data_IF_214958205501
#
_entry.id   IF_214958205501
#
_cell.length_a   1.000
_cell.length_b   1.000
_cell.length_c   1.000
_cell.angle_alpha   90.00
_cell.angle_beta   90.00
_cell.angle_gamma   90.00
#
_symmetry.space_group_name_H-M   'P 1'
#
loop_
_entity.id
_entity.type
_entity.pdbx_description
1 polymer ?
#
# COMPACT_ATOMS: atom_id res chain seq x y z
N UNK A 1 -5.36 -14.51 -23.63
CA UNK A 1 -5.46 -13.25 -22.90
C UNK A 1 -3.68 -13.45 -22.26
N UNK A 2 -3.36 -12.27 -22.41
CA UNK A 2 -1.98 -12.14 -21.93
C UNK A 2 -1.74 -12.02 -20.35
N UNK A 3 -1.04 -11.86 -19.43
CA UNK A 3 -0.83 -11.30 -18.11
C UNK A 3 0.19 -10.63 -18.13
N UNK A 4 0.02 -9.01 -17.17
CA UNK A 4 0.93 -8.59 -17.27
C UNK A 4 1.12 -7.99 -15.67
N UNK A 5 2.44 -8.21 -15.34
CA UNK A 5 2.66 -6.93 -13.78
C UNK A 5 3.72 -5.83 -14.00
N UNK A 6 2.98 -4.74 -13.57
CA UNK A 6 3.74 -3.28 -13.51
C UNK A 6 4.05 -3.03 -12.17
N UNK A 7 5.32 -2.79 -11.80
CA UNK A 7 5.64 -2.60 -10.42
C UNK A 7 6.33 -1.12 -10.63
N UNK A 8 5.98 -0.31 -9.49
CA UNK A 8 6.21 1.28 -9.08
C UNK A 8 7.05 1.31 -7.61
N UNK A 9 7.86 1.94 -7.64
CA UNK A 9 8.62 1.95 -6.38
C UNK A 9 8.69 3.36 -5.86
N UNK A 10 8.67 3.48 -4.55
CA UNK A 10 9.40 5.09 -4.29
C UNK A 10 9.74 5.04 -2.88
N UNK A 11 10.12 5.97 -2.56
CA UNK A 11 11.08 6.21 -0.92
C UNK A 11 10.10 7.17 -0.65
N UNK A 12 9.67 7.29 1.05
CA UNK A 12 8.86 7.64 1.56
C UNK A 12 9.60 7.89 2.82
N UNK A 13 9.38 8.77 3.67
CA UNK A 13 9.39 8.94 5.08
C UNK A 13 8.23 9.24 5.55
N UNK A 14 7.89 8.16 6.23
CA UNK A 14 6.42 7.88 7.38
C UNK A 14 6.50 7.86 8.78
N UNK A 15 5.78 8.07 9.57
CA UNK A 15 6.06 8.18 11.28
C UNK A 15 4.95 7.11 11.39
N UNK A 16 5.19 5.76 11.48
CA UNK A 16 4.45 4.59 11.87
C UNK A 16 5.34 3.59 11.08
N UNK A 17 4.33 2.17 11.39
CA UNK A 17 4.61 0.86 10.96
C UNK A 17 4.53 0.97 9.19
N UNK A 18 5.12 -0.45 8.71
CA UNK A 18 4.88 -0.74 7.59
C UNK A 18 3.20 -0.62 6.60
N UNK A 19 2.65 -0.52 7.59
CA UNK A 19 0.76 -0.04 7.29
C UNK A 19 0.90 1.70 7.27
N UNK A 20 1.46 2.45 8.01
CA UNK A 20 1.57 3.76 7.96
C UNK A 20 1.97 4.49 6.93
N UNK A 21 3.35 3.89 5.87
CA UNK A 21 3.99 4.15 5.29
C UNK A 21 3.05 3.66 4.15
N UNK A 22 2.12 2.69 3.85
CA UNK A 22 1.27 2.61 2.82
C UNK A 22 0.51 3.28 2.62
N UNK A 23 -0.47 3.68 3.50
CA UNK A 23 -1.72 4.62 3.64
C UNK A 23 -0.69 5.82 3.00
N UNK A 24 0.05 6.59 3.97
CA UNK A 24 0.28 7.78 3.35
C UNK A 24 0.88 7.97 2.05
N UNK A 25 1.48 6.83 1.44
CA UNK A 25 1.69 6.81 0.03
C UNK A 25 0.47 6.44 -0.90
N UNK A 26 -0.39 6.18 -0.54
CA UNK A 26 -1.28 5.85 -1.40
C UNK A 26 -2.78 7.00 -1.33
N UNK A 27 -2.74 7.98 -0.19
CA UNK A 27 -3.25 9.14 -0.12
C UNK A 27 -2.71 9.92 -1.16
N UNK A 28 -0.81 10.20 -1.14
CA UNK A 28 -0.82 10.99 -1.97
C UNK A 28 -0.70 10.70 -3.73
N UNK A 29 -0.54 9.18 -3.61
CA UNK A 29 -0.07 9.34 -4.93
C UNK A 29 -1.12 8.45 -5.77
N UNK A 30 -2.02 8.20 -4.84
CA UNK A 30 -3.08 7.04 -5.49
C UNK A 30 -4.72 7.99 -5.75
N UNK A 31 -5.60 7.13 -6.41
CA UNK A 31 -6.63 7.30 -6.24
C UNK A 31 -7.06 7.74 -5.34
N UNK A 32 -8.32 8.30 -4.44
CA UNK A 32 -9.36 8.17 -3.00
C UNK A 32 -9.24 6.48 -2.73
N UNK A 33 -10.35 6.03 -3.68
CA UNK A 33 -10.75 4.50 -3.62
C UNK A 33 -9.61 3.81 -3.47
N UNK A 34 -8.30 3.72 -3.76
CA UNK A 34 -7.03 2.71 -3.12
C UNK A 34 -6.85 3.32 -2.44
N UNK A 35 -6.69 4.29 -1.87
CA UNK A 35 -6.01 4.93 -0.55
C UNK A 35 -7.05 4.10 0.40
N UNK A 36 -8.83 4.59 -0.09
CA UNK A 36 -9.67 4.11 1.03
C UNK A 36 -9.79 2.58 0.90
N UNK A 37 -8.75 1.59 0.68
CA UNK A 37 -8.98 0.48 0.66
C UNK A 37 -10.36 -0.36 -0.18
N UNK A 38 -10.56 -0.03 -1.28
CA UNK A 38 -12.00 -0.87 -1.65
C UNK A 38 -11.27 -1.95 -2.39
N UNK A 39 -12.44 -3.09 -1.76
CA UNK A 39 -11.72 -4.65 -2.04
C UNK A 39 -11.75 -5.08 -3.89
N UNK A 40 -12.41 -3.94 -4.93
CA UNK A 40 -12.11 -4.53 -6.00
C UNK A 40 -10.74 -3.00 -6.69
N UNK A 41 -9.90 -2.55 -5.57
CA UNK A 41 -8.69 -1.42 -6.33
C UNK A 41 -7.79 -2.23 -6.08
N UNK A 42 -6.38 -1.73 -6.59
CA UNK A 42 -4.95 -2.20 -6.26
C UNK A 42 -4.50 -1.71 -5.49
N UNK A 43 -4.79 -2.00 -3.78
CA UNK A 43 -4.89 -1.57 -2.78
C UNK A 43 -3.77 -2.31 -2.01
N UNK A 44 -3.05 -3.44 -2.56
CA UNK A 44 -1.98 -3.82 -1.97
C UNK A 44 -0.64 -3.23 -1.70
N UNK A 45 0.44 -3.14 -1.11
CA UNK A 45 1.77 -2.53 -0.96
C UNK A 45 2.48 -3.34 -0.62
N UNK A 46 3.75 -3.53 -1.27
CA UNK A 46 4.69 -4.03 -0.37
C UNK A 46 5.85 -3.01 0.29
N UNK A 47 5.51 -2.76 1.25
CA UNK A 47 6.66 -1.94 1.85
C UNK A 47 7.69 -2.88 2.36
N UNK A 48 9.30 -1.95 2.31
CA UNK A 48 10.45 -2.44 3.02
C UNK A 48 10.51 -1.10 3.96
N UNK A 49 11.07 -1.73 4.94
CA UNK A 49 11.29 -1.10 5.96
C UNK A 49 12.93 -1.12 5.93
N UNK A 50 13.89 0.21 6.54
CA UNK A 50 14.68 0.50 6.50
C UNK A 50 16.00 -0.63 7.31
N UNK A 51 15.24 -1.23 7.82
CA UNK A 51 16.40 -2.68 8.67
C UNK A 51 15.75 -4.14 7.03
N UNK A 52 15.24 -3.52 6.67
CA UNK A 52 15.59 -4.72 5.54
C UNK A 52 13.91 -5.52 5.36
N UNK A 53 13.19 -5.50 6.79
CA UNK A 53 11.56 -6.25 6.37
C UNK A 53 11.02 -5.95 5.56
N UNK A 54 10.46 -6.69 4.72
CA UNK A 54 9.51 -6.29 3.82
C UNK A 54 7.75 -7.11 4.20
N UNK A 55 6.81 -6.07 4.27
CA UNK A 55 5.37 -7.20 4.30
C UNK A 55 4.51 -6.36 3.18
N UNK A 56 3.97 -7.50 3.05
CA UNK A 56 2.84 -6.97 2.31
C UNK A 56 1.34 -6.63 2.70
N UNK A 57 1.27 -5.61 2.48
CA UNK A 57 -0.01 -4.59 3.03
C UNK A 57 -1.29 -4.62 2.29
N UNK A 58 -2.44 -4.98 2.38
CA UNK A 58 -3.82 -4.97 2.08
C UNK A 58 -4.37 -4.14 2.56
N UNK A 59 -4.58 -2.95 1.82
CA UNK A 59 -5.29 -1.86 2.93
C UNK A 59 -7.24 -2.05 2.72
N UNK A 60 -7.14 -3.12 2.02
CA UNK A 60 -8.80 -3.46 1.84
C UNK A 60 -8.86 -4.27 3.32
N UNK A 61 -8.17 -5.19 3.99
CA UNK A 61 -8.10 -6.00 5.12
C UNK A 61 -8.14 -4.76 6.30
N UNK A 62 -7.56 -3.38 6.17
CA UNK A 62 -8.01 -2.86 7.26
C UNK A 62 -9.28 -1.94 7.60
N UNK A 63 -10.02 -2.13 6.99
CA UNK A 63 -11.39 -1.67 6.31
C UNK A 63 -12.26 -2.18 7.71
N UNK A 64 -11.96 -3.04 8.19
CA UNK A 64 -13.24 -4.00 9.08
C UNK A 64 -12.52 -4.10 10.50
N UNK A 65 -11.35 -3.92 10.84
CA UNK A 65 -10.54 -4.14 12.15
C UNK A 65 -11.20 -2.73 12.92
N UNK A 66 -11.94 -2.33 13.05
CA UNK A 66 -11.50 -1.60 14.41
C UNK A 66 -11.34 -2.01 15.90
#
# INVERSE_FOLDING_TARGET
>A
MKGYVVTWTIYTESVGAHKEAALDVAQRFFQARIADGEPDSACTFVVTGMDGQSEKIDLADYLYTD
#
